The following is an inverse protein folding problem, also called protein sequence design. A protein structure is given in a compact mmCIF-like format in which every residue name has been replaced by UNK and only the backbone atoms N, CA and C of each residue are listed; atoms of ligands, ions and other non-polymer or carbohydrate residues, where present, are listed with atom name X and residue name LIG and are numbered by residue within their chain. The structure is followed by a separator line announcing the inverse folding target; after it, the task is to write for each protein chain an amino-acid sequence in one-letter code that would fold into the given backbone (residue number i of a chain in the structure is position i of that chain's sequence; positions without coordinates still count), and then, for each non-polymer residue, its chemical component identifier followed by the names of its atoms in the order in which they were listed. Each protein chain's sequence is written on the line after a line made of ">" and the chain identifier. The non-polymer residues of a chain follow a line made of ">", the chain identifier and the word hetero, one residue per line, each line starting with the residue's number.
data_IF_758734231129
#
_entry.id   IF_758734231129
#
_cell.length_a   1.000
_cell.length_b   1.000
_cell.length_c   1.000
_cell.angle_alpha   90.00
_cell.angle_beta   90.00
_cell.angle_gamma   90.00
#
_symmetry.space_group_name_H-M   'P 1'
#
loop_
_entity.id
_entity.type
_entity.pdbx_description
1 polymer ?
#
# COMPACT_ATOMS: atom_id res chain seq x y z
N UNK A 1 -21.70 39.46 48.75
CA UNK A 1 -21.98 38.92 50.29
C UNK A 1 -22.64 37.49 49.81
N UNK A 2 -21.52 36.73 50.41
CA UNK A 2 -21.55 35.41 51.54
C UNK A 2 -22.80 35.10 52.07
N UNK A 3 -23.11 33.90 52.20
CA UNK A 3 -22.43 32.69 52.34
C UNK A 3 -23.12 31.51 52.87
N UNK A 4 -22.55 30.75 53.00
CA UNK A 4 -22.90 29.38 54.13
C UNK A 4 -23.16 28.37 52.98
N UNK A 5 -22.18 27.18 52.90
CA UNK A 5 -21.41 25.93 54.11
C UNK A 5 -21.94 24.80 54.26
N UNK A 6 -21.35 23.54 53.58
CA UNK A 6 -21.55 22.57 54.28
C UNK A 6 -22.32 21.70 54.86
N UNK A 7 -22.16 20.00 54.68
CA UNK A 7 -21.09 19.37 54.20
C UNK A 7 -21.48 17.47 54.56
N UNK A 8 -20.92 16.57 53.89
CA UNK A 8 -21.20 15.64 54.72
C UNK A 8 -21.22 14.64 54.19
N UNK A 9 -19.79 13.61 53.35
CA UNK A 9 -19.78 12.35 52.99
C UNK A 9 -20.26 11.04 54.47
N UNK A 10 -20.97 10.20 53.90
CA UNK A 10 -20.51 9.18 54.18
C UNK A 10 -21.63 7.34 53.87
N UNK A 11 -20.83 6.48 53.36
CA UNK A 11 -21.97 5.30 53.63
C UNK A 11 -21.86 4.36 52.57
N UNK A 12 -20.97 3.54 52.14
CA UNK A 12 -21.25 2.24 51.47
C UNK A 12 -22.11 1.37 51.89
N UNK A 13 -22.66 0.59 51.70
CA UNK A 13 -23.05 -1.22 51.76
C UNK A 13 -23.47 -1.71 50.49
N UNK A 14 -22.84 -2.74 49.94
CA UNK A 14 -22.79 -4.08 49.54
C UNK A 14 -24.18 -5.22 49.76
N UNK A 15 -24.26 -5.93 48.46
CA UNK A 15 -24.55 -7.30 48.52
C UNK A 15 -26.26 -7.63 48.17
N UNK A 16 -26.25 -8.58 46.98
CA UNK A 16 -27.04 -9.67 47.11
C UNK A 16 -28.57 -9.33 46.70
N UNK A 17 -28.70 -10.17 45.74
CA UNK A 17 -29.60 -11.19 45.31
C UNK A 17 -30.81 -10.82 44.17
N UNK A 18 -30.77 -12.05 42.82
CA UNK A 18 -32.13 -12.84 42.24
C UNK A 18 -31.85 -13.25 41.16
N UNK A 19 -31.55 -14.56 41.56
CA UNK A 19 -31.94 -15.75 40.29
C UNK A 19 -33.22 -15.28 40.11
N UNK A 20 -32.95 -15.56 38.68
CA UNK A 20 -34.53 -15.83 37.60
C UNK A 20 -34.28 -17.66 36.77
N UNK A 21 -34.87 -18.25 37.31
CA UNK A 21 -35.09 -19.50 36.15
C UNK A 21 -35.52 -19.75 35.53
N UNK A 22 -35.33 -20.38 34.50
CA UNK A 22 -36.28 -21.05 33.61
C UNK A 22 -35.64 -22.45 32.60
N UNK A 23 -36.40 -23.25 33.03
CA UNK A 23 -35.58 -24.62 32.54
C UNK A 23 -36.42 -25.06 31.71
N UNK A 24 -36.25 -25.11 29.77
CA UNK A 24 -36.84 -26.00 29.21
C UNK A 24 -36.14 -26.55 28.12
N UNK A 25 -36.19 -28.30 27.81
CA UNK A 25 -36.17 -28.58 26.45
C UNK A 25 -34.50 -28.60 25.97
N UNK A 26 -34.37 -30.14 26.24
CA UNK A 26 -32.91 -31.22 25.43
C UNK A 26 -33.65 -30.93 23.82
N UNK A 27 -32.79 -31.06 22.78
CA UNK A 27 -32.98 -31.83 21.81
C UNK A 27 -31.89 -31.53 20.51
N UNK A 28 -31.76 -32.27 20.15
CA UNK A 28 -30.40 -32.43 19.28
C UNK A 28 -30.40 -31.77 18.07
N UNK A 29 -28.73 -31.54 17.46
CA UNK A 29 -27.91 -31.66 15.78
C UNK A 29 -29.18 -30.47 14.25
N UNK A 30 -28.29 -30.39 14.15
CA UNK A 30 -28.38 -29.85 12.71
C UNK A 30 -29.33 -28.89 12.16
N UNK A 31 -27.85 -28.17 11.82
CA UNK A 31 -27.85 -27.20 10.36
C UNK A 31 -29.34 -26.18 10.15
N UNK A 32 -28.43 -25.04 9.71
CA UNK A 32 -28.89 -23.72 8.48
C UNK A 32 -28.97 -22.57 9.79
N UNK A 33 -28.88 -21.28 8.36
CA UNK A 33 -29.01 -20.26 9.09
C UNK A 33 -27.67 -19.52 9.23
N UNK A 34 -27.31 -18.21 9.30
CA UNK A 34 -27.81 -17.01 8.40
C UNK A 34 -26.63 -16.09 8.03
N UNK A 35 -26.40 -15.74 6.71
CA UNK A 35 -26.52 -14.33 6.05
C UNK A 35 -26.00 -12.89 6.90
N UNK A 36 -25.50 -12.16 6.58
CA UNK A 36 -25.27 -11.06 6.28
C UNK A 36 -25.08 -10.00 7.44
N UNK A 37 -24.11 -9.62 7.61
CA UNK A 37 -23.27 -8.55 8.05
C UNK A 37 -22.68 -7.82 8.79
N UNK A 38 -21.97 -7.01 8.55
CA UNK A 38 -20.64 -6.01 8.82
C UNK A 38 -20.14 -6.05 7.72
N UNK A 39 -20.15 -5.35 6.44
CA UNK A 39 -19.95 -3.85 6.59
C UNK A 39 -19.42 -2.96 8.03
N UNK A 40 -17.60 -3.17 8.19
CA UNK A 40 -16.79 -2.55 8.92
C UNK A 40 -16.25 -2.94 9.59
N UNK A 41 -15.24 -3.84 9.37
CA UNK A 41 -13.47 -3.84 10.10
C UNK A 41 -12.39 -4.26 8.50
N UNK A 42 -12.46 -3.16 7.88
CA UNK A 42 -10.93 -3.09 7.62
C UNK A 42 -9.46 -2.70 8.87
N UNK A 43 -8.92 -3.37 8.52
CA UNK A 43 -7.74 -2.99 9.77
C UNK A 43 -7.65 -4.55 10.87
N UNK A 44 -6.42 -5.22 10.33
CA UNK A 44 -6.16 -6.40 11.27
C UNK A 44 -6.60 -7.56 10.56
N UNK A 45 -5.54 -8.04 9.47
CA UNK A 45 -5.61 -9.03 9.12
C UNK A 45 -4.71 -9.77 10.90
N UNK A 46 -4.86 -10.87 10.70
CA UNK A 46 -4.92 -11.72 11.95
C UNK A 46 -3.06 -12.45 11.44
N UNK A 47 -2.52 -12.82 12.24
CA UNK A 47 -1.26 -13.76 11.59
C UNK A 47 -1.68 -15.17 11.01
N UNK A 48 -2.81 -15.33 10.75
CA UNK A 48 -3.27 -16.58 10.20
C UNK A 48 -3.84 -16.15 9.00
N UNK A 49 -4.34 -14.95 8.75
CA UNK A 49 -4.33 -14.01 7.41
C UNK A 49 -3.22 -13.99 6.07
N UNK A 50 -2.66 -13.55 7.33
CA UNK A 50 -0.87 -12.91 6.30
C UNK A 50 -0.02 -14.76 6.24
N UNK A 51 -0.23 -15.50 6.99
CA UNK A 51 -0.01 -16.66 6.37
C UNK A 51 -0.62 -17.55 5.35
N UNK A 52 -2.27 -17.27 4.94
CA UNK A 52 -2.88 -17.77 4.18
C UNK A 52 -2.54 -16.66 2.94
N UNK A 53 -1.79 -15.79 3.05
CA UNK A 53 -1.02 -14.82 1.66
C UNK A 53 0.02 -16.26 0.59
N UNK A 54 0.96 -16.35 1.53
CA UNK A 54 1.42 -17.69 0.82
C UNK A 54 0.85 -18.55 0.58
N UNK A 55 0.31 -19.49 1.15
CA UNK A 55 -0.69 -20.19 0.69
C UNK A 55 -1.98 -20.24 -0.69
N UNK A 56 -2.14 -18.33 -0.99
CA UNK A 56 -3.08 -18.34 -2.08
C UNK A 56 -2.39 -18.44 -3.43
N UNK A 57 -0.80 -17.87 -3.72
CA UNK A 57 -0.29 -18.24 -4.59
C UNK A 57 -0.23 -19.58 -5.13
N UNK A 58 0.10 -20.60 -4.20
CA UNK A 58 0.18 -22.06 -4.53
C UNK A 58 -1.74 -22.77 -4.35
N UNK A 59 -2.42 -22.20 -3.69
CA UNK A 59 -3.70 -22.24 -3.89
C UNK A 59 -4.68 -21.77 -5.29
N UNK A 60 -5.65 -21.63 -5.49
CA UNK A 60 -6.46 -21.99 -7.16
C UNK A 60 -6.77 -20.19 -6.95
N UNK A 61 -6.08 -18.97 -5.91
CA UNK A 61 -6.49 -17.46 -5.54
C UNK A 61 -5.27 -17.20 -5.49
N UNK A 62 -4.52 -16.94 -7.05
CA UNK A 62 -3.32 -16.32 -6.99
C UNK A 62 -2.77 -14.92 -6.50
N UNK A 63 -3.46 -14.19 -6.33
CA UNK A 63 -3.76 -12.40 -5.99
C UNK A 63 -4.05 -12.18 -4.42
N UNK A 64 -5.08 -13.61 -3.85
CA UNK A 64 -5.43 -13.43 -2.56
C UNK A 64 -7.10 -12.65 -2.69
N UNK A 65 -7.65 -12.21 -3.56
CA UNK A 65 -8.72 -11.36 -3.53
C UNK A 65 -9.94 -12.23 -3.27
N UNK A 66 -9.95 -13.49 -2.94
CA UNK A 66 -11.12 -14.79 -3.02
C UNK A 66 -11.67 -14.83 -4.36
N UNK A 67 -11.56 -14.26 -5.20
CA UNK A 67 -12.05 -14.63 -6.56
C UNK A 67 -10.95 -16.19 -7.10
N UNK A 68 -11.70 -17.41 -7.56
CA UNK A 68 -10.90 -17.95 -7.76
C UNK A 68 -10.34 -18.18 -9.34
N UNK A 69 -9.13 -18.08 -9.64
CA UNK A 69 -8.45 -18.16 -10.99
C UNK A 69 -8.82 -18.92 -12.27
N UNK A 70 -9.86 -20.06 -11.71
CA UNK A 70 -10.54 -20.31 -12.91
C UNK A 70 -12.44 -19.61 -13.09
N UNK A 71 -12.33 -18.25 -12.66
CA UNK A 71 -13.21 -17.58 -12.95
C UNK A 71 -13.44 -16.28 -12.79
N UNK A 72 -11.24 -15.61 -12.19
CA UNK A 72 -10.84 -14.40 -12.62
C UNK A 72 -10.80 -14.17 -13.83
N UNK A 73 -10.87 -12.48 -14.09
CA UNK A 73 -10.47 -11.68 -15.22
C UNK A 73 -8.94 -11.48 -15.44
N UNK A 74 -8.60 -11.64 -13.76
CA UNK A 74 -6.81 -11.36 -14.05
C UNK A 74 -6.57 -11.98 -12.81
N UNK A 75 -5.73 -12.95 -12.73
CA UNK A 75 -5.69 -14.12 -10.90
C UNK A 75 -4.37 -12.90 -10.65
N UNK A 76 -3.51 -12.31 -10.73
CA UNK A 76 -2.48 -12.09 -10.41
C UNK A 76 -2.62 -10.30 -10.05
N UNK A 77 -3.85 -9.85 -10.66
CA UNK A 77 -4.28 -8.47 -9.99
C UNK A 77 -3.06 -7.24 -10.71
N UNK A 78 -2.21 -7.95 -11.72
CA UNK A 78 -1.24 -6.55 -12.45
C UNK A 78 -1.77 -5.53 -13.34
N UNK A 79 -3.24 -5.37 -13.33
CA UNK A 79 -3.56 -4.31 -14.17
C UNK A 79 -3.96 -4.91 -15.51
N UNK A 80 -3.16 -6.00 -15.75
CA UNK A 80 -3.25 -6.52 -17.85
C UNK A 80 -4.28 -7.85 -17.36
N UNK A 81 -5.43 -8.08 -18.05
CA UNK A 81 -6.53 -8.93 -18.13
C UNK A 81 -6.08 -10.41 -18.78
N UNK A 82 -5.86 -11.42 -17.86
CA UNK A 82 -5.66 -12.78 -18.40
C UNK A 82 -5.95 -13.21 -19.88
N UNK A 83 -6.84 -12.64 -20.50
CA UNK A 83 -6.97 -13.15 -21.90
C UNK A 83 -6.27 -12.45 -22.93
N UNK A 84 -5.46 -11.53 -22.43
CA UNK A 84 -4.18 -10.57 -23.04
C UNK A 84 -2.62 -10.41 -22.39
N UNK A 85 -3.13 -10.67 -21.06
CA UNK A 85 -1.43 -10.80 -20.25
C UNK A 85 -0.69 -12.20 -20.52
N UNK A 86 0.53 -12.66 -20.99
CA UNK A 86 1.38 -13.05 -21.15
C UNK A 86 2.26 -13.71 -19.56
N UNK A 87 1.65 -13.30 -18.93
CA UNK A 87 2.21 -14.03 -17.44
C UNK A 87 1.01 -13.95 -16.39
N UNK A 88 -0.27 -14.34 -16.36
CA UNK A 88 -1.35 -14.40 -15.52
C UNK A 88 -0.96 -14.92 -14.04
N UNK A 89 0.19 -14.86 -13.64
CA UNK A 89 0.81 -15.57 -12.38
C UNK A 89 1.87 -15.01 -12.18
N UNK A 90 2.05 -13.54 -11.91
CA UNK A 90 3.14 -12.77 -12.60
C UNK A 90 3.07 -11.30 -11.77
N UNK A 91 2.72 -10.83 -10.89
CA UNK A 91 2.28 -10.28 -10.02
C UNK A 91 2.76 -8.70 -10.36
N UNK A 92 4.27 -9.09 -10.07
CA UNK A 92 5.32 -7.97 -10.79
C UNK A 92 5.88 -8.09 -12.13
N UNK A 93 5.19 -8.71 -13.14
CA UNK A 93 5.94 -8.79 -13.87
C UNK A 93 7.55 -9.32 -14.44
N UNK A 94 8.06 -9.28 -13.48
CA UNK A 94 9.76 -10.51 -13.45
C UNK A 94 10.05 -10.64 -14.21
N UNK A 95 9.04 -12.19 -14.74
CA UNK A 95 9.05 -13.38 -15.71
C UNK A 95 9.33 -14.64 -13.92
N UNK A 96 8.81 -14.32 -12.99
CA UNK A 96 9.39 -15.45 -11.89
C UNK A 96 7.91 -15.30 -11.62
N UNK A 97 6.69 -16.52 -11.85
CA UNK A 97 5.48 -16.49 -11.11
C UNK A 97 5.57 -16.86 -10.03
N UNK A 98 4.78 -15.95 -9.20
CA UNK A 98 4.54 -15.52 -7.72
C UNK A 98 4.83 -16.98 -6.36
N UNK A 99 4.24 -18.12 -6.98
CA UNK A 99 4.60 -19.42 -6.43
C UNK A 99 5.78 -19.86 -6.25
N UNK A 100 6.94 -19.03 -6.84
CA UNK A 100 7.99 -19.48 -7.74
C UNK A 100 9.21 -18.14 -6.70
N UNK A 101 8.20 -17.05 -6.97
CA UNK A 101 8.67 -16.03 -6.36
C UNK A 101 8.80 -15.67 -4.90
N UNK A 102 10.34 -14.76 -4.90
CA UNK A 102 10.41 -15.09 -2.98
C UNK A 102 9.84 -13.65 -2.64
N UNK A 103 9.57 -12.69 -3.79
CA UNK A 103 8.90 -11.26 -3.41
C UNK A 103 7.75 -11.30 -4.61
N UNK A 104 6.79 -11.25 -4.50
CA UNK A 104 5.79 -11.34 -5.00
C UNK A 104 5.37 -10.00 -5.97
N UNK A 105 5.38 -8.79 -4.91
CA UNK A 105 5.05 -7.43 -5.71
C UNK A 105 5.76 -6.67 -5.87
N UNK A 106 7.65 -7.36 -6.33
CA UNK A 106 8.22 -6.26 -6.20
C UNK A 106 8.64 -5.09 -6.06
N UNK A 107 8.15 -4.84 -4.14
CA UNK A 107 8.35 -3.81 -3.23
C UNK A 107 9.81 -4.23 -2.77
N UNK A 108 9.99 -5.15 -2.94
CA UNK A 108 11.44 -5.90 -2.51
C UNK A 108 11.94 -5.88 -1.38
N UNK A 109 10.61 -6.40 -0.32
CA UNK A 109 10.58 -6.86 0.98
C UNK A 109 10.37 -8.64 0.18
N UNK A 110 11.08 -9.75 1.05
CA UNK A 110 10.35 -10.85 1.17
C UNK A 110 9.36 -10.79 1.64
N UNK A 111 8.57 -12.06 0.45
CA UNK A 111 7.41 -12.27 1.15
C UNK A 111 6.77 -13.24 2.73
N UNK A 112 7.78 -13.50 3.40
CA UNK A 112 7.84 -13.86 4.12
C UNK A 112 8.07 -12.93 5.46
N UNK A 113 9.10 -12.63 4.97
CA UNK A 113 9.50 -11.01 5.68
C UNK A 113 8.08 -10.71 6.20
N UNK A 114 7.30 -9.92 5.54
CA UNK A 114 6.11 -9.17 5.26
C UNK A 114 4.99 -10.06 5.83
N UNK A 115 4.22 -11.34 5.32
CA UNK A 115 4.13 -11.90 5.97
C UNK A 115 3.93 -12.43 7.71
N UNK A 116 5.64 -11.89 8.21
CA UNK A 116 5.13 -12.72 9.67
C UNK A 116 6.28 -10.76 10.78
N UNK A 117 5.88 -9.79 9.88
CA UNK A 117 6.43 -8.51 10.26
C UNK A 117 4.99 -8.28 11.54
N UNK A 118 3.98 -8.23 10.69
CA UNK A 118 2.69 -8.12 11.30
C UNK A 118 1.71 -6.22 11.25
N UNK A 119 2.87 -5.75 9.86
CA UNK A 119 2.50 -4.74 9.50
C UNK A 119 1.39 -5.02 8.33
N UNK A 120 0.46 -4.14 8.35
CA UNK A 120 -0.81 -4.50 6.57
C UNK A 120 -0.54 -3.69 5.66
N UNK A 121 0.76 -2.96 5.96
CA UNK A 121 1.12 -2.20 5.01
C UNK A 121 2.44 -2.14 4.19
N UNK A 122 2.68 -3.94 4.32
CA UNK A 122 4.14 -4.81 3.75
C UNK A 122 3.24 -5.93 3.73
N UNK A 123 2.37 -6.22 2.08
CA UNK A 123 1.37 -7.43 1.98
C UNK A 123 1.75 -7.94 0.89
N UNK A 124 2.60 -8.64 0.55
CA UNK A 124 3.06 -9.47 -0.84
C UNK A 124 2.34 -9.07 -2.17
N UNK A 125 1.38 -8.17 -2.20
CA UNK A 125 0.40 -7.66 -3.76
C UNK A 125 -0.31 -6.25 -3.26
N UNK A 126 0.79 -5.66 -2.12
CA UNK A 126 0.64 -4.12 -2.10
C UNK A 126 1.88 -3.42 -2.45
N UNK A 127 2.29 -3.10 -3.69
CA UNK A 127 3.13 -2.87 -4.45
C UNK A 127 4.33 -1.44 -3.75
N UNK A 128 3.45 -0.20 -3.62
CA UNK A 128 3.40 0.75 -3.02
C UNK A 128 3.66 0.89 -1.39
N UNK A 129 3.33 -0.14 -0.86
CA UNK A 129 3.80 -0.23 0.39
C UNK A 129 2.21 0.75 1.25
N UNK A 130 1.60 1.13 0.81
CA UNK A 130 0.13 2.05 1.39
C UNK A 130 -0.60 1.44 2.41
N UNK A 131 -1.06 0.35 2.01
CA UNK A 131 -1.71 -0.49 2.95
C UNK A 131 -3.29 -0.91 2.07
N UNK A 132 -3.20 -0.37 0.47
CA UNK A 132 -3.94 -0.85 -0.50
C UNK A 132 -3.83 -1.42 -1.60
N UNK A 133 -4.03 -2.57 -1.21
CA UNK A 133 -4.04 -3.71 -2.25
C UNK A 133 -3.82 -3.56 -3.45
N UNK A 134 -2.73 -4.11 -4.71
CA UNK A 134 -2.83 -3.54 -5.68
C UNK A 134 -4.44 -4.18 -6.48
N UNK A 135 -4.74 -5.07 -6.11
CA UNK A 135 -6.04 -5.59 -6.93
C UNK A 135 -7.00 -4.51 -6.52
N UNK A 136 -6.88 -3.42 -5.94
CA UNK A 136 -8.09 -2.19 -5.83
C UNK A 136 -7.68 -0.57 -5.79
N UNK A 137 -5.94 -0.73 -5.91
CA UNK A 137 -5.38 0.59 -6.16
C UNK A 137 -5.69 0.86 -7.56
N UNK A 138 -5.50 2.20 -7.82
CA UNK A 138 -5.75 2.75 -8.69
C UNK A 138 -4.43 3.27 -9.43
N UNK A 139 -3.18 3.51 -8.53
CA UNK A 139 -2.03 3.73 -8.69
C UNK A 139 -1.17 3.08 -7.73
N UNK A 140 -0.74 2.16 -8.41
CA UNK A 140 -0.01 0.91 -7.47
C UNK A 140 1.57 1.37 -7.08
N UNK A 141 1.67 2.24 -7.63
CA UNK A 141 3.09 2.74 -7.63
C UNK A 141 3.01 3.80 -6.78
N UNK A 142 1.84 4.64 -6.85
CA UNK A 142 2.00 6.31 -6.32
C UNK A 142 2.68 7.21 -6.53
N UNK A 143 2.98 7.27 -8.16
CA UNK A 143 3.67 8.12 -9.18
C UNK A 143 2.45 9.58 -9.30
N UNK A 144 1.25 9.05 -8.73
CA UNK A 144 0.10 10.46 -9.21
C UNK A 144 -0.34 10.10 -10.72
N UNK A 145 -0.01 9.00 -11.19
CA UNK A 145 -0.96 8.44 -12.14
C UNK A 145 -1.92 7.40 -12.28
N UNK A 146 -3.03 7.35 -12.35
CA UNK A 146 -3.53 6.16 -12.37
C UNK A 146 -3.16 4.95 -13.30
N UNK A 147 -3.18 4.05 -12.82
CA UNK A 147 -2.60 2.54 -13.63
C UNK A 147 -3.36 2.40 -14.78
N UNK A 148 -4.38 3.00 -15.15
CA UNK A 148 -4.91 3.15 -16.52
C UNK A 148 -4.32 4.20 -17.46
N UNK A 149 -3.69 5.11 -17.03
CA UNK A 149 -3.12 6.23 -17.44
C UNK A 149 -1.63 5.85 -18.15
N UNK A 150 -1.21 5.25 -17.14
CA UNK A 150 -0.06 4.79 -16.82
C UNK A 150 0.35 4.01 -17.58
N UNK A 151 0.72 3.74 -19.32
CA UNK A 151 0.88 3.37 -19.80
C UNK A 151 2.52 3.67 -21.51
N UNK A 152 3.46 3.76 -21.78
CA UNK A 152 4.16 3.89 -22.30
C UNK A 152 3.39 4.56 -23.48
N UNK A 153 4.78 5.30 -24.19
CA UNK A 153 4.07 5.67 -25.35
C UNK A 153 4.26 4.55 -26.70
N UNK A 154 4.51 3.15 -26.53
CA UNK A 154 4.45 1.80 -27.37
C UNK A 154 3.87 0.65 -26.46
N UNK A 155 2.90 1.05 -25.29
CA UNK A 155 2.37 0.22 -25.08
C UNK A 155 2.87 -0.78 -23.45
N UNK A 156 4.11 -0.33 -23.33
CA UNK A 156 4.64 -1.04 -22.05
C UNK A 156 3.57 -0.43 -21.01
N UNK A 157 4.08 -1.44 -20.24
CA UNK A 157 3.07 -0.97 -18.51
C UNK A 157 4.24 -0.53 -17.85
N UNK A 158 3.88 0.77 -17.25
CA UNK A 158 4.17 1.81 -16.37
C UNK A 158 3.77 2.19 -14.83
N UNK A 159 2.63 0.82 -14.42
CA UNK A 159 2.59 1.34 -13.69
C UNK A 159 3.27 0.36 -12.04
N UNK A 160 4.40 0.84 -12.53
CA UNK A 160 5.39 -0.42 -11.53
C UNK A 160 6.95 1.40 -12.29
N UNK A 161 6.76 1.88 -12.41
CA UNK A 161 7.96 2.81 -12.65
C UNK A 161 7.71 4.06 -11.98
N UNK A 162 7.82 3.78 -10.36
CA UNK A 162 7.98 4.96 -9.44
C UNK A 162 8.31 6.30 -10.01
N UNK A 163 9.52 6.39 -10.44
CA UNK A 163 10.40 7.34 -10.94
C UNK A 163 10.21 8.19 -12.21
N UNK A 164 8.75 7.43 -12.86
CA UNK A 164 8.71 7.46 -14.15
C UNK A 164 9.85 7.64 -15.23
N UNK A 165 11.26 6.84 -14.89
CA UNK A 165 12.40 6.88 -15.51
C UNK A 165 12.47 5.82 -16.89
N UNK A 166 10.89 5.34 -17.08
CA UNK A 166 10.85 4.12 -18.16
C UNK A 166 11.66 3.07 -17.90
N UNK A 167 12.08 2.55 -16.70
CA UNK A 167 12.72 1.31 -16.05
C UNK A 167 11.34 0.98 -14.85
N UNK A 168 11.09 -0.43 -14.97
CA UNK A 168 9.92 -0.89 -13.79
C UNK A 168 11.18 -1.18 -12.60
N UNK A 169 10.28 -0.74 -11.35
CA UNK A 169 10.96 -0.71 -10.15
C UNK A 169 11.77 -2.12 -9.87
N UNK A 170 11.45 -2.98 -10.54
CA UNK A 170 12.37 -4.72 -9.99
C UNK A 170 13.65 -4.73 -10.94
N UNK A 171 13.73 -3.95 -11.99
CA UNK A 171 15.09 -3.88 -12.75
C UNK A 171 15.54 -2.44 -12.43
N UNK A 172 15.11 -0.95 -11.68
CA UNK A 172 15.64 -0.48 -11.22
C UNK A 172 16.75 0.12 -10.47
N UNK A 173 17.63 0.10 -9.82
CA UNK A 173 18.26 0.18 -8.49
C UNK A 173 18.01 1.42 -8.05
N UNK A 174 16.86 2.36 -8.12
CA UNK A 174 17.20 3.88 -7.85
C UNK A 174 15.61 4.01 -7.80
N UNK A 175 14.45 3.73 -6.89
CA UNK A 175 13.34 3.59 -7.88
C UNK A 175 12.33 4.65 -7.80
N UNK A 176 12.89 5.87 -7.00
CA UNK A 176 12.41 7.31 -6.38
C UNK A 176 13.37 8.49 -6.97
N UNK A 177 14.27 7.94 -7.77
CA UNK A 177 15.81 8.63 -8.48
C UNK A 177 15.91 9.47 -7.38
N UNK A 178 16.33 9.47 -5.91
CA UNK A 178 16.72 10.32 -5.13
C UNK A 178 18.04 10.45 -5.13
N UNK A 179 18.89 9.64 -5.81
CA UNK A 179 20.82 9.63 -5.57
C UNK A 179 20.56 8.87 -4.70
N UNK A 180 20.36 7.83 -3.78
CA UNK A 180 20.43 7.00 -2.71
C UNK A 180 19.44 5.92 -3.23
N UNK A 181 20.91 4.56 -3.83
CA UNK A 181 20.25 3.37 -4.63
C UNK A 181 19.17 2.80 -3.43
N UNK A 182 17.95 1.54 -3.97
CA UNK A 182 17.43 1.25 -2.86
C UNK A 182 17.70 0.26 -1.87
N UNK A 183 19.44 -0.36 -2.25
CA UNK A 183 20.03 -1.35 -1.19
C UNK A 183 20.33 -0.34 -0.32
N UNK A 184 20.55 0.88 -0.06
CA UNK A 184 21.49 1.67 0.66
C UNK A 184 20.45 2.77 1.32
N UNK A 185 19.27 3.11 0.74
CA UNK A 185 18.00 3.43 2.00
C UNK A 185 18.25 3.14 3.60
N UNK A 186 17.51 3.95 4.33
CA UNK A 186 18.10 3.93 5.72
C UNK A 186 17.58 2.44 6.24
N UNK A 187 16.83 1.52 5.18
CA UNK A 187 16.39 0.59 6.02
C UNK A 187 16.76 -0.79 5.03
N UNK A 188 16.95 -0.58 3.71
CA UNK A 188 17.26 -1.41 2.64
C UNK A 188 16.48 -1.98 1.89
N UNK A 189 15.61 -1.51 1.05
CA UNK A 189 14.68 -2.39 -0.07
C UNK A 189 13.78 -1.87 1.22
N UNK A 190 13.53 -2.39 2.56
CA UNK A 190 12.68 -1.90 3.53
C UNK A 190 12.09 -0.92 4.50
N UNK A 191 12.49 0.43 4.28
CA UNK A 191 12.04 1.47 4.78
C UNK A 191 10.37 1.70 4.81
N UNK A 192 9.99 2.12 5.88
CA UNK A 192 8.70 2.85 6.09
C UNK A 192 9.38 4.38 4.73
N UNK A 193 9.94 4.52 4.38
CA UNK A 193 10.45 5.40 3.80
C UNK A 193 11.26 5.14 2.50
N UNK A 194 10.93 4.05 1.75
CA UNK A 194 11.06 3.78 0.24
C UNK A 194 10.65 4.98 -0.96
N UNK A 195 9.62 5.45 -0.44
CA UNK A 195 8.85 6.43 -1.13
C UNK A 195 8.60 7.81 -0.66
N UNK A 196 9.96 8.47 -0.34
CA UNK A 196 10.58 9.66 0.70
C UNK A 196 10.90 10.60 -0.05
N UNK A 197 10.49 11.32 -1.18
CA UNK A 197 10.72 11.75 -2.67
C UNK A 197 11.77 12.86 -2.37
N UNK A 198 11.28 13.77 -1.14
CA UNK A 198 12.23 14.83 -0.86
C UNK A 198 13.24 14.22 0.03
N UNK A 199 13.54 13.32 0.56
CA UNK A 199 14.33 12.87 1.88
C UNK A 199 14.02 13.25 3.14
N UNK A 200 13.01 14.19 3.81
CA UNK A 200 12.73 14.99 4.97
C UNK A 200 12.25 13.53 5.80
N UNK A 201 12.36 12.26 5.42
CA UNK A 201 12.04 11.61 6.91
C UNK A 201 10.45 11.42 7.12
N UNK A 202 9.63 11.73 5.83
CA UNK A 202 8.23 11.74 6.28
C UNK A 202 7.75 10.72 4.49
N UNK A 203 7.69 9.94 4.61
CA UNK A 203 6.86 9.42 3.63
C UNK A 203 6.14 9.75 2.99
N UNK A 204 6.02 9.90 1.56
CA UNK A 204 4.95 10.58 0.48
C UNK A 204 3.57 10.88 0.92
N UNK A 205 2.76 8.87 1.16
CA UNK A 205 1.74 8.79 1.72
C UNK A 205 1.21 9.69 2.85
N UNK A 206 2.25 9.82 3.85
CA UNK A 206 1.68 10.84 4.80
C UNK A 206 2.56 12.53 4.79
N UNK A 207 3.43 12.47 3.52
CA UNK A 207 3.71 13.77 3.24
C UNK A 207 2.47 14.37 2.83
N UNK A 208 2.88 16.14 2.54
CA UNK A 208 1.60 16.60 1.59
C UNK A 208 2.31 17.50 1.22
N UNK A 209 3.58 17.42 0.59
CA UNK A 209 4.54 18.17 -0.03
C UNK A 209 5.56 17.32 -0.67
N UNK A 210 5.63 16.28 -1.64
CA UNK A 210 6.52 14.85 -1.40
C UNK A 210 7.84 15.67 -2.37
N UNK A 211 7.59 16.33 -3.16
CA UNK A 211 9.35 17.63 -3.69
C UNK A 211 9.61 18.44 -3.04
N UNK A 212 8.95 19.05 -1.40
CA UNK A 212 9.07 19.67 -1.07
C UNK A 212 9.20 21.30 -1.58
N UNK A 213 8.70 21.57 -2.66
CA UNK A 213 8.84 22.68 -3.25
C UNK A 213 7.57 23.96 -2.79
N UNK A 214 7.08 23.65 -1.58
CA UNK A 214 5.97 24.72 -1.07
C UNK A 214 4.89 24.33 -1.46
N UNK A 215 4.30 24.00 -2.53
CA UNK A 215 3.17 23.56 -2.63
C UNK A 215 2.78 22.04 -2.15
N UNK A 216 2.22 21.44 -2.50
CA UNK A 216 0.94 20.22 -1.57
C UNK A 216 0.78 19.63 -2.21
N UNK A 217 0.60 18.00 -2.46
CA UNK A 217 0.18 17.54 -3.34
C UNK A 217 -1.27 17.56 -3.98
N UNK A 218 -2.22 17.57 -2.73
CA UNK A 218 -3.49 17.80 -3.21
C UNK A 218 -3.99 18.88 -4.21
N UNK A 219 -2.84 19.92 -4.31
CA UNK A 219 -2.85 21.07 -5.39
C UNK A 219 -2.53 21.07 -6.62
N UNK A 220 -1.02 20.57 -6.80
CA UNK A 220 -0.58 19.46 -7.86
C UNK A 220 -1.50 18.82 -8.42
N UNK A 221 -2.12 17.95 -8.32
CA UNK A 221 -2.88 16.96 -8.97
C UNK A 221 -4.11 17.43 -8.91
N UNK A 222 -4.91 18.54 -8.17
CA UNK A 222 -6.10 19.36 -8.85
C UNK A 222 -6.05 20.81 -9.30
N UNK A 223 -5.13 21.36 -9.80
CA UNK A 223 -5.19 22.87 -10.15
C UNK A 223 -4.88 22.61 -11.50
N UNK A 224 -4.56 21.52 -12.49
CA UNK A 224 -4.40 21.08 -14.20
C UNK A 224 -3.36 21.89 -14.45
N UNK A 225 -2.34 22.17 -13.71
CA UNK A 225 -0.92 22.94 -14.17
C UNK A 225 0.08 21.96 -14.43
N UNK A 226 0.24 21.77 -15.75
CA UNK A 226 1.73 20.90 -15.94
C UNK A 226 3.31 21.27 -15.32
N UNK A 227 3.28 22.28 -14.58
CA UNK A 227 4.26 23.23 -14.04
C UNK A 227 4.56 22.77 -12.76
N UNK A 228 3.83 22.06 -12.01
CA UNK A 228 3.45 21.69 -10.54
C UNK A 228 3.10 20.17 -10.14
N UNK A 229 3.85 19.77 -10.52
CA UNK A 229 3.88 18.02 -10.94
C UNK A 229 4.62 17.45 -9.13
N UNK A 230 4.24 16.00 -8.45
CA UNK A 230 3.80 16.15 -7.64
C UNK A 230 5.29 15.90 -7.35
N UNK A 231 6.34 15.77 -8.35
CA UNK A 231 7.65 15.36 -8.25
C UNK A 231 8.21 16.43 -9.49
N UNK A 232 8.31 17.51 -9.02
CA UNK A 232 8.84 19.08 -9.62
C UNK A 232 9.35 20.24 -8.80
N UNK A 233 10.34 19.78 -8.24
CA UNK A 233 10.59 20.49 -7.09
C UNK A 233 11.40 22.06 -7.59
N UNK A 234 11.67 22.33 -8.51
CA UNK A 234 11.58 23.62 -9.02
C UNK A 234 10.60 23.99 -9.30
N UNK A 235 9.13 23.59 -9.98
CA UNK A 235 8.57 24.02 -11.20
C UNK A 235 8.77 24.25 -12.29
N UNK A 236 9.27 24.04 -13.34
CA UNK A 236 9.60 24.19 -14.65
C UNK A 236 9.06 23.22 -15.42
N UNK A 237 8.08 22.28 -15.18
CA UNK A 237 7.34 21.11 -15.47
C UNK A 237 8.44 20.20 -16.44
N UNK A 238 8.73 19.58 -15.87
CA UNK A 238 9.93 18.76 -16.21
C UNK A 238 9.84 18.03 -14.56
N UNK A 239 9.28 16.90 -14.77
CA UNK A 239 9.57 15.68 -14.20
C UNK A 239 11.27 15.59 -13.32
N UNK A 240 11.06 15.95 -12.05
CA UNK A 240 12.41 15.63 -11.33
C UNK A 240 13.47 14.64 -11.62
N UNK A 241 12.97 13.26 -12.45
CA UNK A 241 13.61 12.28 -13.10
C UNK A 241 13.98 12.49 -14.05
N UNK A 242 13.47 13.28 -15.09
CA UNK A 242 13.47 13.75 -16.31
C UNK A 242 14.41 15.50 -16.46
N UNK A 243 14.56 15.86 -15.63
CA UNK A 243 15.91 17.11 -14.95
C UNK A 243 16.81 16.70 -15.15
N UNK A 244 18.22 17.37 -15.53
CA UNK A 244 19.46 17.43 -14.75
C UNK A 244 20.21 18.29 -13.78
N UNK A 245 18.98 19.13 -13.38
CA UNK A 245 19.67 20.15 -12.68
C UNK A 245 17.63 20.75 -11.88
N UNK A 246 17.13 18.87 -11.21
CA UNK A 246 16.21 19.08 -10.26
C UNK A 246 15.50 20.11 -9.24
N UNK A 247 16.77 20.66 -8.56
CA UNK A 247 16.23 21.52 -7.73
C UNK A 247 16.47 23.63 -8.05
N UNK A 248 17.09 23.09 -9.98
CA UNK A 248 18.08 24.64 -10.34
C UNK A 248 18.76 25.28 -9.37
N UNK A 249 19.44 24.69 -8.64
CA UNK A 249 20.60 25.66 -8.05
C UNK A 249 21.71 25.97 -8.78
N UNK A 250 21.54 24.72 -10.03
CA UNK A 250 22.96 25.24 -11.40
C UNK A 250 24.33 24.36 -10.82
N UNK A 251 24.01 23.12 -10.53
CA UNK A 251 24.55 22.07 -9.94
C UNK A 251 23.84 20.89 -11.01
N UNK A 252 24.70 20.49 -11.64
CA UNK A 252 23.63 19.01 -12.11
C UNK A 252 24.13 17.79 -11.53
N UNK A 253 22.62 17.03 -11.15
CA UNK A 253 22.29 15.71 -10.25
C UNK A 253 23.26 15.21 -10.09
N UNK A 254 24.05 14.64 -11.63
CA UNK A 254 25.28 13.95 -11.51
C UNK A 254 26.30 14.15 -10.89
N UNK A 255 26.51 15.44 -10.16
CA UNK A 255 27.20 15.87 -9.26
C UNK A 255 26.77 16.45 -7.47
N UNK A 256 25.66 16.35 -7.32
CA UNK A 256 25.12 15.92 -6.16
C UNK A 256 25.38 14.46 -5.47
N UNK A 257 25.55 14.95 -4.04
CA UNK A 257 25.97 13.43 -3.14
C UNK A 257 24.88 13.90 -2.04
#
# INVERSE_FOLDING_TARGET
>A
QQGGQQGGQQGDQTSQDQNGQNQNGQNEQQQGQTQNGQQGQQGQQSDQQQGQQLDNQDENDNDGDGIPNDVDNDNDNDGIPNDVDDSPFDHDNDGTPDYEDDDADGDGIDDREEVNDGDPNTNIYDHDNDGISDAVDLDIDNDGIDNRNDIGDMGEDLSRDHDNDGMDDAEDDDDDNDNILDVDEIDGVAGSYRYDHDNDGIWDLTDNDDDNDGLMDWFEVNDGNDLTGQFDADNDGIEDHEDDDDDNDGILDIYEF
#
